data_IF_504954374485
#
_entry.id   IF_504954374485
#
_cell.length_a   1.000
_cell.length_b   1.000
_cell.length_c   1.000
_cell.angle_alpha   90.00
_cell.angle_beta   90.00
_cell.angle_gamma   90.00
#
_symmetry.space_group_name_H-M   'P 1'
#
loop_
_entity.id
_entity.type
_entity.pdbx_description
1 polymer ?
#
# COMPACT_ATOMS: atom_id res chain seq x y z
N UNK A 1 -10.11 13.39 7.74
CA UNK A 1 -11.51 12.37 6.86
C UNK A 1 -11.84 11.19 8.16
N UNK A 2 -12.11 11.93 9.09
CA UNK A 2 -13.37 11.01 9.77
C UNK A 2 -14.15 10.42 8.94
N UNK A 3 -14.47 8.92 8.58
CA UNK A 3 -15.66 8.62 7.64
C UNK A 3 -14.96 7.51 6.89
N UNK A 4 -13.92 6.35 6.86
CA UNK A 4 -13.66 5.88 6.04
C UNK A 4 -14.74 4.41 7.27
N UNK A 5 -15.45 3.97 6.73
CA UNK A 5 -16.33 3.07 7.39
C UNK A 5 -15.54 1.46 6.87
N UNK A 6 -15.21 0.62 7.39
CA UNK A 6 -14.54 -0.91 7.67
C UNK A 6 -16.00 -1.79 7.29
N UNK A 7 -15.54 -2.66 6.45
CA UNK A 7 -16.65 -3.79 6.24
C UNK A 7 -15.65 -4.84 6.12
N UNK A 8 -16.81 -5.93 6.56
CA UNK A 8 -16.23 -7.06 6.64
C UNK A 8 -16.09 -7.83 4.92
N UNK A 9 -15.35 -8.63 4.48
CA UNK A 9 -15.03 -9.26 3.17
C UNK A 9 -16.84 -9.42 2.66
N UNK A 10 -17.70 -10.11 3.20
CA UNK A 10 -18.54 -10.30 2.68
C UNK A 10 -19.95 -9.41 2.65
N UNK A 11 -19.91 -8.53 3.58
CA UNK A 11 -20.75 -7.61 3.33
C UNK A 11 -19.87 -6.42 2.00
N UNK A 12 -19.19 -6.35 2.10
CA UNK A 12 -18.21 -5.48 0.73
C UNK A 12 -18.23 -6.00 -0.98
N UNK A 13 -18.67 -7.68 -0.78
CA UNK A 13 -19.19 -8.07 -1.59
C UNK A 13 -20.51 -8.42 -2.02
N UNK A 14 -21.23 -8.02 -1.13
CA UNK A 14 -22.44 -8.16 -1.33
C UNK A 14 -22.87 -6.88 -1.08
N UNK A 15 -22.38 -5.45 -1.98
CA UNK A 15 -22.26 -4.36 -2.27
C UNK A 15 -23.24 -4.53 -3.77
N UNK A 16 -24.17 -3.86 -3.93
CA UNK A 16 -24.86 -3.90 -5.66
C UNK A 16 -24.55 -3.51 -6.39
N UNK A 17 -24.74 -3.44 -7.82
CA UNK A 17 -24.21 -3.09 -9.04
C UNK A 17 -23.79 -1.76 -9.42
N UNK A 18 -24.46 -0.94 -7.66
CA UNK A 18 -23.78 0.53 -8.54
C UNK A 18 -22.70 0.75 -7.31
N UNK A 19 -22.22 -0.04 -6.78
CA UNK A 19 -20.74 0.25 -5.98
C UNK A 19 -19.43 -0.52 -7.32
N UNK A 20 -18.50 0.29 -7.25
CA UNK A 20 -17.02 0.00 -8.01
C UNK A 20 -16.15 -0.24 -6.77
N UNK A 21 -15.59 -1.43 -7.40
CA UNK A 21 -14.71 -2.53 -6.19
C UNK A 21 -13.49 -1.15 -6.57
N UNK A 22 -12.22 -1.13 -5.88
CA UNK A 22 -10.92 -0.62 -6.29
C UNK A 22 -10.29 -1.72 -4.69
N UNK A 23 -9.25 -2.24 -5.82
CA UNK A 23 -8.48 -2.75 -5.24
C UNK A 23 -6.70 -2.57 -4.62
N UNK A 24 -6.33 -2.00 -3.71
CA UNK A 24 -4.97 -2.31 -3.73
C UNK A 24 -4.02 -3.35 -2.50
N UNK A 25 -2.12 -2.95 -2.91
CA UNK A 25 -1.68 -3.86 -2.33
C UNK A 25 -0.22 -3.30 -1.67
N UNK A 26 -0.49 -3.45 -0.22
CA UNK A 26 0.93 -3.13 0.53
C UNK A 26 1.96 -4.76 -0.34
N UNK A 27 2.85 -4.72 -0.88
CA UNK A 27 4.05 -5.24 -1.22
C UNK A 27 5.07 -5.09 -0.47
N UNK A 28 5.96 -5.38 0.30
CA UNK A 28 6.28 -5.96 1.13
C UNK A 28 7.90 -7.41 1.40
N UNK A 29 8.97 -7.15 1.74
CA UNK A 29 9.77 -7.97 1.86
C UNK A 29 10.76 -7.54 3.42
N UNK A 30 11.37 -8.26 3.79
CA UNK A 30 12.60 -8.47 4.70
C UNK A 30 13.66 -7.78 4.63
N UNK A 31 14.20 -6.65 4.67
CA UNK A 31 15.40 -5.85 4.31
C UNK A 31 16.24 -5.80 4.93
N UNK A 32 17.70 -6.98 5.29
CA UNK A 32 18.84 -6.61 5.65
C UNK A 32 19.84 -5.18 6.16
N UNK A 33 19.03 -4.62 4.76
CA UNK A 33 19.97 -3.22 5.09
C UNK A 33 19.88 -2.31 6.12
N UNK A 34 21.06 -1.38 5.88
CA UNK A 34 20.89 -0.79 7.29
C UNK A 34 21.33 0.92 6.38
N UNK A 35 20.39 2.10 7.05
CA UNK A 35 20.74 3.42 6.67
C UNK A 35 22.00 3.71 7.39
N UNK A 36 22.92 4.31 6.98
CA UNK A 36 24.33 5.16 7.11
C UNK A 36 25.00 3.79 8.11
N UNK A 37 24.64 2.56 7.53
CA UNK A 37 25.86 1.73 8.25
C UNK A 37 25.21 0.91 9.94
N UNK A 38 24.08 1.63 10.22
CA UNK A 38 23.86 1.67 11.51
C UNK A 38 22.24 1.65 12.26
N UNK A 39 21.33 1.80 11.13
CA UNK A 39 19.60 2.15 11.36
C UNK A 39 19.55 1.07 10.76
N UNK A 40 18.59 0.29 11.02
CA UNK A 40 18.26 -1.12 10.44
C UNK A 40 17.23 -0.70 9.51
N UNK A 41 16.87 -0.89 8.54
CA UNK A 41 15.68 -0.81 7.49
C UNK A 41 14.96 -1.58 7.81
N UNK A 42 14.95 -3.08 7.99
CA UNK A 42 14.10 -3.75 8.20
C UNK A 42 13.70 -4.47 7.60
N UNK A 43 12.54 -3.81 6.93
CA UNK A 43 11.74 -4.29 5.55
C UNK A 43 11.36 -3.14 4.88
N UNK A 44 11.65 -3.54 3.56
CA UNK A 44 11.21 -2.71 2.67
C UNK A 44 9.69 -2.80 2.27
N UNK A 45 8.86 -1.75 1.99
CA UNK A 45 7.50 -1.49 1.63
C UNK A 45 7.15 -0.27 0.83
N UNK A 46 6.76 -1.03 -0.09
CA UNK A 46 6.68 -0.38 -1.56
C UNK A 46 5.45 0.91 -1.71
N UNK A 47 5.51 2.31 -1.82
CA UNK A 47 4.28 2.89 -2.12
C UNK A 47 4.40 3.57 -3.19
N UNK A 48 3.47 4.45 -4.09
CA UNK A 48 3.59 4.83 -5.35
C UNK A 48 3.43 6.27 -4.95
N UNK A 49 3.55 7.31 -5.78
CA UNK A 49 3.28 8.73 -5.82
C UNK A 49 2.54 8.59 -6.89
N UNK A 50 1.45 8.98 -6.78
CA UNK A 50 0.42 9.06 -7.92
C UNK A 50 0.36 10.51 -8.79
N UNK A 51 -0.63 10.09 -9.71
CA UNK A 51 -0.80 11.27 -10.77
C UNK A 51 -1.16 12.40 -9.76
N UNK A 52 -1.83 12.52 -8.90
CA UNK A 52 -2.92 13.41 -8.36
C UNK A 52 -1.79 14.11 -7.11
N UNK A 53 -0.38 13.51 -7.14
CA UNK A 53 0.41 13.92 -5.77
C UNK A 53 0.07 13.59 -4.79
N UNK A 54 -0.32 12.49 -4.67
CA UNK A 54 -0.57 11.66 -3.33
C UNK A 54 0.20 10.30 -3.26
N UNK A 55 0.31 10.02 -2.34
CA UNK A 55 0.75 8.86 -1.75
C UNK A 55 -0.24 7.70 -1.76
N UNK A 56 0.08 6.78 -2.35
CA UNK A 56 -1.07 5.04 -2.37
C UNK A 56 -0.39 4.44 -2.54
N UNK A 57 -1.03 2.76 -2.54
CA UNK A 57 -0.48 1.66 -2.60
C UNK A 57 -1.13 1.37 -4.44
N UNK A 58 -0.02 0.38 -4.97
CA UNK A 58 -0.39 0.07 -5.92
C UNK A 58 -1.62 -1.01 -6.24
N UNK A 59 -2.61 -0.57 -7.25
CA UNK A 59 -3.44 -1.48 -7.62
C UNK A 59 -4.79 -0.60 -8.05
N UNK A 60 -5.90 -0.78 -8.61
CA UNK A 60 -7.00 0.03 -9.27
C UNK A 60 -7.79 -0.76 -9.22
N UNK A 61 -8.65 -0.06 -10.15
CA UNK A 61 -10.19 -0.64 -10.34
C UNK A 61 -10.70 -2.19 -10.94
N UNK A 62 -11.48 -2.76 -10.33
CA UNK A 62 -11.80 -4.33 -10.74
C UNK A 62 -12.67 -3.74 -12.00
N UNK A 63 -12.67 -4.84 -13.12
CA UNK A 63 -12.94 -4.84 -14.03
C UNK A 63 -14.60 -5.95 -14.02
N UNK A 64 -15.34 -5.37 -14.70
CA UNK A 64 -16.74 -6.59 -14.83
C UNK A 64 -16.02 -7.61 -15.50
N UNK A 65 -14.66 -7.97 -16.54
CA UNK A 65 -14.09 -8.88 -16.74
C UNK A 65 -13.31 -9.70 -16.16
N UNK A 66 -13.15 -9.18 -15.02
CA UNK A 66 -12.36 -9.89 -13.88
C UNK A 66 -12.72 -11.02 -13.50
N UNK A 67 -12.40 -12.39 -13.26
CA UNK A 67 -13.15 -13.16 -12.83
C UNK A 67 -13.08 -12.92 -10.92
N UNK A 68 -12.11 -12.31 -10.71
CA UNK A 68 -12.10 -12.21 -9.00
C UNK A 68 -11.83 -10.76 -8.61
N UNK A 69 -11.52 -10.31 -7.39
CA UNK A 69 -10.79 -9.09 -6.79
C UNK A 69 -9.38 -9.21 -6.99
N UNK A 70 -9.04 -10.45 -6.56
CA UNK A 70 -7.52 -10.68 -6.90
C UNK A 70 -7.09 -10.44 -8.10
N UNK A 71 -7.70 -11.34 -9.58
CA UNK A 71 -7.45 -11.12 -10.89
C UNK A 71 -7.45 -9.99 -11.43
N UNK A 72 -8.45 -9.17 -10.63
CA UNK A 72 -8.10 -7.31 -11.04
C UNK A 72 -7.11 -6.77 -10.54
N UNK A 73 -6.69 -6.85 -9.43
CA UNK A 73 -5.40 -6.39 -8.50
C UNK A 73 -4.11 -6.97 -9.54
N UNK A 74 -4.49 -8.03 -9.31
CA UNK A 74 -2.78 -8.57 -10.22
C UNK A 74 -2.82 -8.21 -11.72
N UNK A 75 -4.05 -7.79 -11.96
CA UNK A 75 -3.57 -7.39 -13.65
C UNK A 75 -2.78 -5.48 -13.48
N UNK A 76 -3.99 -5.11 -12.22
CA UNK A 76 -3.75 -3.35 -12.12
C UNK A 76 -2.14 -3.71 -11.66
N UNK A 77 -1.61 -4.21 -10.96
CA UNK A 77 -0.38 -4.54 -10.39
C UNK A 77 0.64 -4.92 -11.80
N UNK A 78 0.55 -5.43 -12.48
CA UNK A 78 1.43 -5.29 -13.78
C UNK A 78 1.50 -3.97 -14.54
N UNK A 79 0.46 -3.80 -14.66
CA UNK A 79 0.13 -1.94 -15.57
C UNK A 79 0.97 -1.19 -14.72
N UNK A 80 1.01 -1.06 -14.01
CA UNK A 80 1.67 0.12 -12.88
C UNK A 80 3.19 -0.66 -12.55
N UNK A 81 3.49 -1.85 -12.08
CA UNK A 81 4.54 -2.01 -11.76
C UNK A 81 5.39 -2.96 -12.79
N UNK A 82 5.04 -2.98 -13.71
CA UNK A 82 5.85 -3.87 -15.15
C UNK A 82 5.60 -5.15 -14.64
N UNK A 83 6.35 -6.18 -15.58
CA UNK A 83 6.76 -7.32 -15.74
C UNK A 83 7.06 -8.16 -14.49
N UNK A 84 7.81 -7.80 -14.12
CA UNK A 84 8.55 -8.23 -12.71
C UNK A 84 7.18 -8.53 -11.56
N UNK A 85 6.34 -7.89 -11.71
CA UNK A 85 4.84 -8.02 -10.81
C UNK A 85 4.14 -9.58 -11.29
N UNK A 86 4.85 -9.86 -12.82
CA UNK A 86 4.07 -11.42 -12.81
C UNK A 86 4.68 -12.34 -12.49
N UNK A 87 6.31 -12.43 -10.90
CA UNK A 87 7.11 -13.29 -10.55
C UNK A 87 5.76 -13.35 -9.18
N UNK A 88 4.81 -12.27 -8.73
CA UNK A 88 4.09 -13.02 -7.74
C UNK A 88 2.58 -12.81 -7.83
N UNK A 89 2.35 -13.48 -7.07
CA UNK A 89 0.61 -13.04 -6.88
C UNK A 89 0.07 -12.85 -5.47
N UNK A 90 -1.07 -12.10 -5.97
CA UNK A 90 -1.72 -11.46 -4.26
C UNK A 90 -3.16 -12.45 -4.50
N UNK A 91 -3.25 -13.09 -3.76
CA UNK A 91 -4.00 -14.60 -3.01
C UNK A 91 -5.31 -13.78 -2.05
N UNK A 92 -6.87 -14.42 -2.38
CA UNK A 92 -7.43 -14.04 -1.13
C UNK A 92 -6.61 -13.98 0.08
N UNK A 93 -5.77 -14.69 0.74
CA UNK A 93 -5.44 -14.98 2.25
C UNK A 93 -4.46 -13.75 2.31
N UNK A 94 -4.33 -13.09 1.51
CA UNK A 94 -3.34 -11.52 1.92
C UNK A 94 -4.19 -10.50 2.04
N UNK A 95 -5.41 -11.15 1.89
CA UNK A 95 -6.74 -10.01 1.95
C UNK A 95 -6.73 -9.15 3.84
N UNK A 96 -6.69 -7.93 3.85
CA UNK A 96 -6.74 -7.48 5.01
C UNK A 96 -8.14 -6.65 5.51
N UNK A 97 -8.82 -5.95 4.71
CA UNK A 97 -9.81 -5.05 4.91
C UNK A 97 -10.36 -4.41 3.65
N UNK A 98 -12.12 -4.06 3.80
CA UNK A 98 -12.33 -3.43 3.12
C UNK A 98 -13.28 -2.04 3.52
N UNK A 99 -12.54 -0.68 3.06
CA UNK A 99 -13.30 0.57 3.17
C UNK A 99 -13.80 1.20 2.77
N UNK A 100 -15.54 1.83 2.87
CA UNK A 100 -16.11 2.39 1.72
C UNK A 100 -15.89 3.95 2.52
N UNK A 101 -16.10 5.28 1.91
CA UNK A 101 -16.02 6.56 2.60
C UNK A 101 -16.62 7.18 1.92
N UNK A 102 -17.06 8.54 2.44
CA UNK A 102 -18.46 9.11 2.38
C UNK A 102 -18.61 9.67 0.79
N UNK A 103 -17.84 9.50 -0.10
CA UNK A 103 -17.80 9.76 -0.93
C UNK A 103 -18.40 9.07 -2.49
N UNK A 104 -17.98 9.24 -3.76
CA UNK A 104 -18.51 7.71 -4.51
C UNK A 104 -18.81 6.58 -4.11
N UNK A 105 -19.99 5.51 -4.79
CA UNK A 105 -20.00 4.30 -4.60
C UNK A 105 -18.77 3.89 -4.73
N UNK A 106 -17.78 3.39 -3.91
CA UNK A 106 -16.27 2.91 -4.06
C UNK A 106 -16.15 2.45 -2.91
N UNK A 107 -15.96 1.22 -2.82
CA UNK A 107 -15.39 0.14 -1.92
C UNK A 107 -13.85 -0.20 -2.10
N UNK A 108 -12.99 0.37 -1.73
CA UNK A 108 -11.34 -0.24 -1.36
C UNK A 108 -10.97 -1.55 -0.69
N UNK A 109 -10.63 -2.29 -0.94
CA UNK A 109 -10.24 -3.57 -0.71
C UNK A 109 -8.40 -3.77 -0.59
N UNK A 110 -8.13 -4.36 0.63
CA UNK A 110 -6.48 -3.85 0.78
C UNK A 110 -5.97 -5.19 0.93
N UNK A 111 -5.19 -5.53 0.86
CA UNK A 111 -4.37 -6.54 1.01
C UNK A 111 -2.63 -6.34 0.88
N UNK A 112 -2.08 -7.40 2.07
CA UNK A 112 -0.82 -7.63 2.08
C UNK A 112 0.14 -8.26 1.89
N UNK A 113 1.26 -8.70 0.97
CA UNK A 113 1.80 -9.53 0.61
C UNK A 113 3.04 -9.59 0.91
N UNK A 114 3.66 -10.45 1.17
CA UNK A 114 5.40 -10.38 1.68
C UNK A 114 5.68 -11.32 0.18
N UNK A 115 6.95 -10.77 -0.44
CA UNK A 115 7.40 -11.28 -1.39
C UNK A 115 8.96 -11.07 -0.31
N UNK A 116 9.87 -12.29 -1.23
CA UNK A 116 11.56 -11.88 -1.41
C UNK A 116 11.96 -10.83 -1.53
N UNK A 117 13.23 -10.37 -0.82
CA UNK A 117 13.92 -8.87 -1.44
C UNK A 117 13.98 -9.16 -2.79
N UNK A 118 14.93 -10.32 -3.27
CA UNK A 118 14.62 -10.14 -4.78
C UNK A 118 13.27 -9.65 -5.56
N UNK A 119 12.60 -10.61 -5.63
CA UNK A 119 11.32 -10.04 -6.69
C UNK A 119 10.69 -8.35 -6.25
N UNK A 120 10.53 -8.07 -4.91
CA UNK A 120 10.36 -6.71 -4.64
C UNK A 120 11.75 -5.54 -5.67
N UNK A 121 13.22 -6.01 -4.88
CA UNK A 121 14.39 -5.39 -6.00
C UNK A 121 13.73 -5.28 -7.37
N UNK A 122 13.27 -6.73 -7.84
CA UNK A 122 12.99 -6.47 -9.27
C UNK A 122 11.14 -5.27 -9.63
N UNK A 123 10.81 -5.61 -8.67
CA UNK A 123 9.37 -4.64 -9.10
C UNK A 123 10.13 -3.40 -9.20
N UNK A 124 11.05 -2.73 -8.11
CA UNK A 124 11.34 -1.49 -8.49
C UNK A 124 12.33 -1.17 -9.26
N UNK A 125 13.34 -2.46 -9.87
CA UNK A 125 14.19 -1.77 -11.55
C UNK A 125 12.92 -1.97 -12.23
N UNK A 126 11.61 -2.45 -12.38
CA UNK A 126 10.74 -2.47 -13.36
C UNK A 126 10.28 -1.93 -13.29
N UNK A 127 9.51 -1.07 -12.80
CA UNK A 127 8.87 -0.28 -12.37
C UNK A 127 8.75 0.75 -13.42
N UNK A 128 10.03 1.39 -13.70
CA UNK A 128 10.45 2.72 -14.68
C UNK A 128 9.95 2.43 -15.93
N UNK A 129 9.69 0.98 -16.36
CA UNK A 129 8.78 0.71 -17.77
C UNK A 129 7.66 0.02 -17.62
N UNK A 130 7.10 0.12 -16.60
CA UNK A 130 5.49 -0.27 -16.64
C UNK A 130 5.01 0.70 -17.17
N UNK A 131 3.64 0.50 -17.89
CA UNK A 131 2.81 0.90 -18.73
C UNK A 131 2.12 1.89 -18.17
N UNK A 132 2.18 2.46 -17.02
CA UNK A 132 1.52 3.42 -16.24
C UNK A 132 2.60 4.22 -15.23
N UNK A 133 4.03 3.84 -16.13
CA UNK A 133 4.92 4.88 -15.42
C UNK A 133 4.92 6.25 -16.32
N UNK A 134 4.65 7.13 -15.68
CA UNK A 134 5.18 8.95 -16.14
C UNK A 134 3.11 9.32 -16.15
N UNK A 135 2.26 8.45 -15.69
CA UNK A 135 1.36 8.70 -16.10
C UNK A 135 0.54 8.43 -14.82
N UNK A 136 0.06 7.41 -14.60
CA UNK A 136 -1.26 7.28 -13.46
C UNK A 136 0.04 7.43 -12.51
N UNK A 137 1.27 6.73 -12.40
CA UNK A 137 2.03 6.26 -11.12
C UNK A 137 3.42 7.51 -11.95
N UNK A 138 3.71 8.30 -11.22
CA UNK A 138 5.06 9.09 -10.69
C UNK A 138 5.74 8.34 -10.14
N UNK A 139 6.08 7.66 -9.54
CA UNK A 139 7.03 6.82 -8.79
C UNK A 139 6.75 6.09 -7.79
N UNK A 140 7.88 4.82 -7.80
CA UNK A 140 8.15 4.30 -6.51
C UNK A 140 8.68 4.37 -5.28
N UNK A 141 8.08 4.53 -4.07
CA UNK A 141 8.98 4.74 -3.00
C UNK A 141 8.63 4.04 -1.98
N UNK A 142 9.79 3.75 -1.34
CA UNK A 142 10.06 2.48 -0.03
C UNK A 142 9.55 3.58 0.99
N UNK A 143 9.03 3.08 2.45
CA UNK A 143 8.08 3.50 3.37
C UNK A 143 9.77 3.95 4.29
N UNK A 144 9.84 4.52 5.01
CA UNK A 144 11.14 4.66 5.45
C UNK A 144 10.54 3.94 7.15
N UNK A 145 10.94 3.11 7.54
CA UNK A 145 10.07 2.01 9.26
C UNK A 145 11.59 2.47 10.17
N UNK A 146 11.79 3.75 10.05
CA UNK A 146 12.80 4.12 10.87
C UNK A 146 12.76 5.05 11.45
N UNK A 147 13.24 5.66 13.03
CA UNK A 147 12.65 6.97 13.26
C UNK A 147 14.33 7.54 14.01
N UNK A 148 14.60 8.95 13.50
CA UNK A 148 15.74 9.45 13.22
C UNK A 148 16.22 9.55 15.07
N UNK A 149 17.31 10.49 15.44
CA UNK A 149 17.47 10.58 16.76
C UNK A 149 17.05 11.63 17.18
N UNK A 150 16.52 12.62 16.12
CA UNK A 150 15.93 13.57 16.50
C UNK A 150 14.15 13.52 16.54
N UNK A 151 13.57 12.06 16.50
CA UNK A 151 12.65 11.58 17.22
C UNK A 151 11.49 12.68 15.89
N UNK A 152 11.71 12.65 15.14
CA UNK A 152 10.98 13.10 13.54
C UNK A 152 11.33 12.49 12.36
N UNK A 153 12.60 12.78 12.32
CA UNK A 153 13.06 12.07 10.49
C UNK A 153 12.77 10.43 10.22
N UNK A 154 12.69 10.16 9.41
CA UNK A 154 12.19 9.01 8.89
C UNK A 154 10.43 8.63 8.70
N UNK A 155 9.53 7.73 9.72
CA UNK A 155 8.54 7.63 9.52
C UNK A 155 7.56 8.28 10.29
N UNK A 156 7.65 8.87 11.11
CA UNK A 156 7.00 10.08 11.46
C UNK A 156 7.01 11.29 10.18
N UNK A 157 7.83 11.92 10.27
CA UNK A 157 7.85 12.80 8.57
C UNK A 157 7.27 11.91 7.59
N UNK A 158 7.47 10.98 7.53
CA UNK A 158 7.14 9.88 5.62
C UNK A 158 5.65 9.96 6.15
N UNK A 159 4.84 10.13 7.31
CA UNK A 159 2.98 9.98 7.65
C UNK A 159 2.92 11.43 7.64
N UNK A 160 3.29 12.38 7.85
CA UNK A 160 2.94 13.95 7.11
C UNK A 160 2.70 14.08 5.67
N UNK A 161 3.42 13.28 5.29
CA UNK A 161 2.82 13.70 3.14
C UNK A 161 1.32 13.27 3.23
N UNK A 162 1.02 13.91 1.72
CA UNK A 162 -0.54 13.54 1.40
C UNK A 162 -0.38 11.82 1.17
N UNK A 163 -1.49 11.66 1.56
CA UNK A 163 -2.02 10.39 1.48
C UNK A 163 -3.56 10.12 0.82
N UNK A 164 -4.02 9.33 -0.06
CA UNK A 164 -4.86 8.92 -1.15
C UNK A 164 -5.82 7.88 -0.10
N UNK A 165 -7.49 8.87 0.30
CA UNK A 165 -7.96 7.54 0.94
C UNK A 165 -7.74 7.08 2.34
N UNK A 166 -7.94 6.17 2.80
CA UNK A 166 -7.37 5.56 3.75
C UNK A 166 -6.24 4.44 3.78
N UNK A 167 -4.93 5.75 2.78
CA UNK A 167 -3.57 4.69 2.75
C UNK A 167 -2.77 4.61 3.83
N UNK A 168 -3.31 6.18 4.48
CA UNK A 168 -2.09 6.06 5.74
C UNK A 168 -2.32 5.11 6.85
N UNK A 169 -3.67 4.94 7.01
CA UNK A 169 -3.98 4.58 8.13
C UNK A 169 -3.99 2.98 7.81
N UNK A 170 -4.51 2.12 6.52
CA UNK A 170 -3.78 0.72 5.96
C UNK A 170 -2.60 0.75 6.03
N UNK A 171 -1.74 1.56 6.02
CA UNK A 171 -0.61 1.10 6.25
C UNK A 171 -0.09 1.45 7.99
N UNK A 172 -0.40 1.88 8.84
CA UNK A 172 -0.19 2.04 10.01
C UNK A 172 -0.81 0.88 10.65
N UNK A 173 -1.94 0.67 10.57
CA UNK A 173 -2.44 -0.95 10.85
C UNK A 173 -1.94 -2.09 10.29
N UNK A 174 -1.43 -1.91 8.84
CA UNK A 174 -0.67 -2.97 8.56
C UNK A 174 1.00 -3.16 9.31
N UNK A 175 1.46 -2.05 9.66
CA UNK A 175 2.70 -1.79 10.37
C UNK A 175 2.63 -2.88 11.62
N UNK A 176 1.34 -2.43 12.45
CA UNK A 176 1.12 -2.87 13.99
C UNK A 176 0.54 -4.58 13.17
N UNK A 177 -0.19 -4.74 12.43
CA UNK A 177 -0.63 -6.56 12.68
C UNK A 177 0.42 -6.55 12.25
N UNK A 178 1.37 -6.87 11.14
CA UNK A 178 2.00 -7.87 10.55
C UNK A 178 3.69 -7.43 11.37
N UNK A 179 3.34 -6.52 12.77
CA UNK A 179 5.23 -6.79 13.26
C UNK A 179 6.02 -6.24 12.49
N UNK A 180 5.74 -4.94 12.12
CA UNK A 180 6.71 -4.30 11.14
C UNK A 180 7.82 -3.61 11.63
N UNK A 181 7.11 -2.85 12.50
CA UNK A 181 7.99 -2.56 13.41
C UNK A 181 8.64 -2.95 14.87
N UNK A 182 9.54 -1.63 15.46
CA UNK A 182 10.19 -2.26 16.42
C UNK A 182 9.19 -1.98 17.66
N UNK A 183 8.81 -2.82 18.79
CA UNK A 183 7.96 -2.72 19.73
C UNK A 183 7.58 -1.81 20.74
N UNK A 184 6.58 -0.56 20.55
CA UNK A 184 6.70 0.23 21.10
C UNK A 184 6.72 1.38 20.21
N UNK A 185 7.20 1.77 18.88
CA UNK A 185 7.43 2.52 18.15
C UNK A 185 6.52 3.35 17.58
N UNK A 186 5.05 2.98 17.21
CA UNK A 186 3.60 3.26 16.87
C UNK A 186 3.03 4.41 17.97
N UNK A 187 3.07 3.71 19.18
CA UNK A 187 2.61 4.85 20.51
C UNK A 187 3.65 6.26 20.70
N UNK A 188 4.76 5.85 20.38
CA UNK A 188 5.25 7.56 20.32
C UNK A 188 5.21 8.21 18.96
N UNK A 189 4.72 7.56 17.95
CA UNK A 189 4.34 8.53 16.73
C UNK A 189 3.05 9.68 17.68
N UNK A 190 3.74 10.96 17.45
CA UNK A 190 2.58 12.08 17.19
C UNK A 190 2.29 12.43 15.84
N UNK A 191 1.11 11.54 15.62
CA UNK A 191 0.09 11.60 14.23
C UNK A 191 -0.62 12.73 14.46
N UNK A 192 -0.16 13.78 14.07
CA UNK A 192 -0.81 15.17 13.72
C UNK A 192 -2.44 14.47 13.21
N UNK A 193 -3.64 14.75 13.97
CA UNK A 193 -5.04 14.91 13.79
C UNK A 193 -4.94 16.16 12.17
N UNK A 194 -5.05 15.40 11.13
CA UNK A 194 -5.58 15.83 9.91
C UNK A 194 -6.95 15.94 9.97
N UNK A 195 -7.97 16.82 9.99
CA UNK A 195 -9.41 17.06 9.75
C UNK A 195 -8.67 16.99 8.47
#
# INVERSE_FOLDING_TARGET
MAGARRLELGEALALGSGWRHACHALLYAPDPGMLFGRIPLRYAILMQMRFDGRLGFPGGFVDTQDRSLEDGLNRELREELGEAAAAFRVERTDYRSSHVGSGPRVVAHFYAKRLTLEELLAVEAGATRAKDHGLEVLGLVRVPLYTLRDGVGGLPTFLENSFIGSAREQLLEALQDLGLLQSGSISGLKIPAHH
#
